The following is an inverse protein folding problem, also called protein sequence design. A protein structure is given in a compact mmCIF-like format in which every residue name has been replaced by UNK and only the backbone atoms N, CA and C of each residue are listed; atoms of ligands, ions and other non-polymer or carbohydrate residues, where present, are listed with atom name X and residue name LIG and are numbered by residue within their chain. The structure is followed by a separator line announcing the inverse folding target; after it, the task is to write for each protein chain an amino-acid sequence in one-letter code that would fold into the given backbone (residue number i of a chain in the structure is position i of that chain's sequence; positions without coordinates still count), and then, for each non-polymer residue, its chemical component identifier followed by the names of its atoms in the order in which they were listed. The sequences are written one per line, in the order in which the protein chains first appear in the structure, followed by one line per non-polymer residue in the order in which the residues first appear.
data_IF_985424532547
#
_entry.id   IF_985424532547
#
_cell.length_a   1.000
_cell.length_b   1.000
_cell.length_c   1.000
_cell.angle_alpha   90.00
_cell.angle_beta   90.00
_cell.angle_gamma   90.00
#
_symmetry.space_group_name_H-M   'P 1'
#
loop_
_entity.id
_entity.type
_entity.pdbx_description
1 polymer ?
2 non-polymer ?
3 non-polymer ?
4 non-polymer ?
5 water ?
#
# COMPACT_ATOMS: atom_id res chain seq x y z
N UNK A 3 24.50 0.11 -7.35
CA UNK A 3 23.62 0.91 -6.45
C UNK A 3 22.27 1.20 -7.08
N UNK A 4 21.22 0.61 -6.52
CA UNK A 4 19.86 0.80 -7.01
C UNK A 4 19.36 2.24 -6.76
N UNK A 5 18.27 2.62 -7.43
CA UNK A 5 17.66 3.94 -7.23
C UNK A 5 17.23 4.16 -5.77
N UNK A 6 16.72 3.12 -5.10
CA UNK A 6 16.32 3.28 -3.68
C UNK A 6 17.48 3.63 -2.73
N UNK A 7 18.60 2.93 -2.89
CA UNK A 7 19.80 3.17 -2.09
C UNK A 7 20.32 4.58 -2.34
N UNK A 8 20.26 4.99 -3.60
CA UNK A 8 20.74 6.30 -4.00
C UNK A 8 19.81 7.40 -3.44
N UNK A 9 18.51 7.20 -3.57
CA UNK A 9 17.56 8.20 -3.05
C UNK A 9 17.52 8.27 -1.52
N UNK A 10 17.79 7.13 -0.86
CA UNK A 10 17.91 7.11 0.59
C UNK A 10 19.12 7.95 1.03
N UNK A 11 20.20 7.88 0.24
CA UNK A 11 21.41 8.67 0.54
C UNK A 11 21.16 10.14 0.36
N UNK A 12 20.39 10.49 -0.67
CA UNK A 12 20.10 11.89 -0.95
C UNK A 12 19.01 12.51 -0.04
N UNK A 13 17.92 11.78 0.15
CA UNK A 13 16.72 12.34 0.81
C UNK A 13 16.53 11.80 2.23
N UNK A 14 17.12 10.64 2.50
CA UNK A 14 16.79 9.86 3.70
C UNK A 14 16.84 10.59 5.02
N UNK A 15 17.97 11.22 5.32
CA UNK A 15 18.13 11.86 6.60
C UNK A 15 17.06 12.95 6.80
N UNK A 16 16.80 13.72 5.75
CA UNK A 16 15.81 14.77 5.85
C UNK A 16 14.41 14.18 6.05
N UNK A 17 14.09 13.09 5.36
CA UNK A 17 12.82 12.40 5.57
C UNK A 17 12.67 11.98 7.02
N UNK A 18 13.66 11.27 7.57
CA UNK A 18 13.58 10.82 8.97
C UNK A 18 13.45 11.99 9.92
N UNK A 19 14.22 13.06 9.71
CA UNK A 19 14.06 14.27 10.54
C UNK A 19 12.64 14.84 10.53
N UNK A 20 12.03 14.89 9.36
CA UNK A 20 10.70 15.49 9.24
C UNK A 20 9.68 14.64 10.00
N UNK A 21 9.81 13.32 9.91
CA UNK A 21 8.85 12.44 10.61
C UNK A 21 8.90 12.70 12.12
N UNK A 22 10.11 12.73 12.66
CA UNK A 22 10.27 12.96 14.08
C UNK A 22 9.77 14.35 14.48
N UNK A 23 10.00 15.32 13.62
CA UNK A 23 9.59 16.66 13.94
C UNK A 23 8.08 16.84 14.09
N UNK A 24 7.31 16.33 13.15
CA UNK A 24 5.88 16.50 13.28
C UNK A 24 5.31 15.67 14.42
N UNK A 25 5.83 14.46 14.64
CA UNK A 25 5.35 13.61 15.72
C UNK A 25 5.72 14.21 17.06
N UNK A 26 6.81 14.96 17.11
CA UNK A 26 7.32 15.48 18.37
C UNK A 26 6.55 16.68 18.88
N UNK A 27 5.76 17.31 18.02
CA UNK A 27 5.07 18.54 18.44
C UNK A 27 4.10 18.20 19.58
N UNK A 28 4.36 18.75 20.78
CA UNK A 28 3.46 18.57 21.92
C UNK A 28 3.55 17.21 22.57
N UNK A 29 4.55 16.44 22.17
CA UNK A 29 4.68 15.06 22.61
C UNK A 29 5.28 14.96 24.01
N UNK A 30 4.55 14.33 24.90
CA UNK A 30 5.03 14.14 26.27
C UNK A 30 6.26 13.22 26.32
N UNK A 31 7.22 13.58 27.16
CA UNK A 31 8.45 12.80 27.28
C UNK A 31 8.24 11.31 27.55
N UNK A 32 7.33 10.97 28.46
CA UNK A 32 7.10 9.56 28.76
C UNK A 32 6.24 8.82 27.73
N UNK A 33 5.88 9.49 26.63
CA UNK A 33 5.07 8.84 25.58
C UNK A 33 5.93 8.82 24.30
N UNK A 34 7.07 9.45 24.34
CA UNK A 34 7.91 9.62 23.18
C UNK A 34 8.36 8.30 22.57
N UNK A 35 8.81 7.40 23.41
CA UNK A 35 9.31 6.14 22.89
C UNK A 35 8.20 5.37 22.17
N UNK A 36 7.01 5.34 22.78
CA UNK A 36 5.89 4.61 22.20
C UNK A 36 5.48 5.21 20.86
N UNK A 37 5.52 6.55 20.76
CA UNK A 37 5.01 7.23 19.58
C UNK A 37 6.03 7.17 18.44
N UNK A 38 7.31 7.36 18.77
CA UNK A 38 8.37 7.32 17.77
C UNK A 38 8.65 5.90 17.27
N UNK A 39 8.24 4.90 18.03
CA UNK A 39 8.55 3.49 17.72
C UNK A 39 8.28 3.07 16.26
N UNK A 40 7.11 3.41 15.72
CA UNK A 40 6.70 2.93 14.39
C UNK A 40 7.58 3.51 13.29
N UNK A 41 8.15 4.69 13.51
CA UNK A 41 9.03 5.27 12.50
C UNK A 41 10.50 4.91 12.72
N UNK A 42 10.82 4.23 13.82
CA UNK A 42 12.19 3.86 14.09
C UNK A 42 12.45 2.40 13.75
N UNK A 43 11.45 1.71 13.23
CA UNK A 43 11.62 0.30 12.93
C UNK A 43 12.05 0.05 11.48
N UNK A 44 12.35 1.12 10.75
CA UNK A 44 12.83 0.96 9.38
C UNK A 44 11.73 1.09 8.36
N UNK A 45 11.92 0.48 7.20
CA UNK A 45 10.98 0.68 6.08
C UNK A 45 11.72 1.21 4.87
N UNK A 46 11.21 0.94 3.67
CA UNK A 46 11.89 1.43 2.46
C UNK A 46 11.62 2.92 2.20
N UNK A 47 10.61 3.48 2.85
CA UNK A 47 10.28 4.89 2.60
C UNK A 47 10.12 5.14 1.11
N UNK A 48 9.57 4.19 0.38
CA UNK A 48 9.38 4.37 -1.05
C UNK A 48 8.43 5.53 -1.38
N UNK A 49 7.41 5.71 -0.56
CA UNK A 49 6.41 6.74 -0.83
C UNK A 49 6.96 8.16 -0.72
N UNK A 50 7.59 8.50 0.41
CA UNK A 50 8.16 9.84 0.47
C UNK A 50 9.28 10.04 -0.57
N UNK A 51 10.04 8.99 -0.89
CA UNK A 51 11.07 9.12 -1.94
C UNK A 51 10.45 9.49 -3.27
N UNK A 52 9.28 8.92 -3.56
CA UNK A 52 8.53 9.20 -4.76
C UNK A 52 8.01 10.65 -4.76
N UNK A 53 7.51 11.05 -3.61
CA UNK A 53 7.09 12.45 -3.44
C UNK A 53 8.22 13.43 -3.80
N UNK A 54 9.40 13.16 -3.26
CA UNK A 54 10.52 14.09 -3.41
C UNK A 54 11.10 14.02 -4.83
N UNK A 55 11.20 12.82 -5.39
CA UNK A 55 11.62 12.70 -6.77
C UNK A 55 10.65 13.38 -7.72
N UNK A 56 9.36 13.33 -7.44
CA UNK A 56 8.41 13.99 -8.35
C UNK A 56 8.57 15.51 -8.28
N UNK A 57 8.77 16.03 -7.07
CA UNK A 57 8.97 17.45 -6.88
C UNK A 57 10.22 17.85 -7.64
N UNK A 58 11.27 17.07 -7.43
CA UNK A 58 12.55 17.39 -8.09
C UNK A 58 12.46 17.34 -9.61
N UNK A 59 11.71 16.38 -10.15
CA UNK A 59 11.53 16.25 -11.60
C UNK A 59 10.88 17.49 -12.19
N UNK A 60 9.88 18.01 -11.52
CA UNK A 60 9.13 19.08 -12.16
C UNK A 60 9.73 20.47 -11.86
N UNK A 61 10.59 20.59 -10.86
CA UNK A 61 10.97 21.94 -10.41
C UNK A 61 12.45 22.09 -10.14
N UNK A 62 13.16 20.97 -10.08
CA UNK A 62 14.53 20.96 -9.69
C UNK A 62 14.83 21.03 -8.19
N UNK A 63 13.79 21.12 -7.38
CA UNK A 63 13.96 21.19 -5.93
C UNK A 63 13.14 20.10 -5.23
N UNK A 64 13.70 19.48 -4.20
CA UNK A 64 12.92 18.50 -3.45
C UNK A 64 12.55 18.98 -2.05
N UNK A 65 13.38 19.84 -1.47
CA UNK A 65 13.14 20.24 -0.07
C UNK A 65 11.77 20.86 0.25
N UNK A 66 11.18 21.65 -0.69
CA UNK A 66 9.84 22.21 -0.42
C UNK A 66 8.75 21.15 -0.32
N UNK A 67 9.07 19.94 -0.77
CA UNK A 67 8.13 18.80 -0.69
C UNK A 67 8.32 17.94 0.54
N UNK A 68 9.25 18.33 1.42
CA UNK A 68 9.47 17.53 2.62
C UNK A 68 8.21 17.42 3.47
N UNK A 69 7.45 18.51 3.62
CA UNK A 69 6.25 18.32 4.44
C UNK A 69 5.29 17.30 3.82
N UNK A 70 5.12 17.33 2.50
CA UNK A 70 4.22 16.40 1.81
C UNK A 70 4.74 14.98 1.94
N UNK A 71 6.07 14.85 1.87
CA UNK A 71 6.73 13.53 1.99
C UNK A 71 6.51 12.95 3.39
N UNK A 72 6.60 13.79 4.40
CA UNK A 72 6.31 13.33 5.77
C UNK A 72 4.84 12.95 5.90
N UNK A 73 3.92 13.71 5.27
CA UNK A 73 2.49 13.36 5.32
C UNK A 73 2.29 11.95 4.78
N UNK A 74 2.85 11.67 3.61
CA UNK A 74 2.48 10.43 2.96
C UNK A 74 3.06 9.24 3.75
N UNK A 75 4.27 9.40 4.28
CA UNK A 75 4.89 8.32 5.08
C UNK A 75 4.22 8.15 6.43
N UNK A 76 3.79 9.28 7.03
CA UNK A 76 3.04 9.19 8.29
C UNK A 76 1.66 8.54 8.09
N UNK A 77 1.00 8.83 6.98
CA UNK A 77 -0.27 8.14 6.68
C UNK A 77 -0.01 6.63 6.52
N UNK A 78 1.04 6.30 5.78
CA UNK A 78 1.44 4.89 5.60
C UNK A 78 1.57 4.22 6.96
N UNK A 79 2.34 4.83 7.84
CA UNK A 79 2.57 4.23 9.17
C UNK A 79 1.37 4.27 10.13
N UNK A 80 0.52 5.29 9.99
CA UNK A 80 -0.75 5.35 10.69
C UNK A 80 -1.59 4.15 10.29
N UNK A 81 -1.62 3.87 8.99
CA UNK A 81 -2.45 2.76 8.52
C UNK A 81 -1.82 1.45 9.01
N UNK A 82 -0.51 1.40 9.05
CA UNK A 82 0.15 0.16 9.51
C UNK A 82 -0.13 -0.12 11.00
N UNK A 83 -0.12 0.90 11.84
CA UNK A 83 -0.37 0.72 13.28
C UNK A 83 -1.71 0.04 13.50
N UNK A 84 -2.75 0.55 12.86
CA UNK A 84 -4.08 -0.02 13.00
C UNK A 84 -4.20 -1.33 12.27
N UNK A 85 -3.51 -1.46 11.13
CA UNK A 85 -3.49 -2.76 10.44
C UNK A 85 -2.97 -3.85 11.37
N UNK A 86 -1.91 -3.56 12.12
CA UNK A 86 -1.34 -4.56 13.05
C UNK A 86 -2.31 -4.90 14.19
N UNK A 87 -3.05 -3.91 14.67
CA UNK A 87 -4.06 -4.17 15.70
C UNK A 87 -5.13 -5.08 15.09
N UNK A 88 -5.70 -4.68 13.96
CA UNK A 88 -6.84 -5.38 13.37
C UNK A 88 -6.52 -6.84 13.01
N UNK A 89 -5.32 -7.05 12.49
CA UNK A 89 -4.86 -8.37 12.09
C UNK A 89 -4.10 -9.08 13.21
N UNK A 90 -3.97 -8.39 14.35
CA UNK A 90 -3.18 -8.88 15.47
C UNK A 90 -1.84 -9.35 14.95
N UNK A 91 -1.10 -8.46 14.29
CA UNK A 91 0.22 -8.79 13.78
C UNK A 91 1.27 -8.59 14.86
N UNK A 92 2.18 -9.55 14.99
CA UNK A 92 3.17 -9.51 16.05
C UNK A 92 4.47 -8.93 15.54
N UNK A 93 4.75 -9.09 14.25
CA UNK A 93 6.05 -8.72 13.69
C UNK A 93 5.89 -7.85 12.43
N UNK A 94 6.77 -6.87 12.27
CA UNK A 94 6.82 -6.07 11.05
C UNK A 94 8.24 -5.54 10.89
N UNK A 95 8.75 -5.64 9.65
CA UNK A 95 10.12 -5.21 9.38
C UNK A 95 11.08 -5.91 10.36
N UNK A 96 10.76 -7.17 10.67
CA UNK A 96 11.65 -8.00 11.52
C UNK A 96 11.64 -7.67 13.00
N UNK A 97 10.73 -6.80 13.42
CA UNK A 97 10.64 -6.41 14.83
C UNK A 97 9.22 -6.47 15.37
N UNK A 98 9.07 -6.39 16.70
CA UNK A 98 7.70 -6.40 17.23
C UNK A 98 6.92 -5.18 16.74
N UNK A 99 5.62 -5.34 16.48
CA UNK A 99 4.77 -4.22 16.06
C UNK A 99 4.49 -3.32 17.28
N UNK A 100 3.85 -2.19 17.06
CA UNK A 100 3.46 -1.34 18.18
C UNK A 100 2.48 -2.09 19.12
N UNK A 101 1.45 -2.70 18.56
CA UNK A 101 0.48 -3.40 19.40
C UNK A 101 1.18 -4.51 20.24
N UNK A 102 2.18 -5.16 19.65
CA UNK A 102 2.92 -6.24 20.35
C UNK A 102 3.77 -5.75 21.51
N UNK A 103 4.64 -4.76 21.23
CA UNK A 103 5.51 -4.22 22.26
C UNK A 103 4.78 -3.40 23.33
N UNK A 104 3.72 -2.68 22.95
CA UNK A 104 3.12 -1.70 23.87
C UNK A 104 1.70 -2.07 24.33
N UNK A 105 1.01 -2.85 23.48
CA UNK A 105 -0.34 -3.34 23.78
C UNK A 105 -1.30 -2.76 22.75
N UNK A 106 -2.43 -3.44 22.54
CA UNK A 106 -3.37 -3.02 21.52
C UNK A 106 -3.91 -1.64 21.82
N UNK A 107 -4.14 -1.38 23.09
CA UNK A 107 -4.84 -0.15 23.44
C UNK A 107 -3.88 1.02 23.47
N UNK A 108 -2.65 0.77 23.90
CA UNK A 108 -1.60 1.79 23.82
C UNK A 108 -1.38 2.14 22.35
N UNK A 109 -1.43 1.11 21.49
CA UNK A 109 -1.28 1.32 20.04
C UNK A 109 -2.35 2.29 19.50
N UNK A 110 -3.59 2.14 19.97
CA UNK A 110 -4.66 3.06 19.57
C UNK A 110 -4.33 4.52 19.93
N UNK A 111 -3.82 4.74 21.16
CA UNK A 111 -3.49 6.11 21.59
C UNK A 111 -2.34 6.64 20.69
N UNK A 112 -1.44 5.75 20.30
CA UNK A 112 -0.38 6.10 19.36
C UNK A 112 -0.97 6.45 17.98
N UNK A 113 -1.86 5.61 17.45
CA UNK A 113 -2.45 5.86 16.14
C UNK A 113 -3.15 7.21 16.11
N UNK A 114 -3.88 7.51 17.18
CA UNK A 114 -4.62 8.78 17.30
C UNK A 114 -3.64 9.93 17.20
N UNK A 115 -2.48 9.75 17.84
CA UNK A 115 -1.44 10.78 17.84
C UNK A 115 -0.84 11.00 16.43
N UNK A 116 -0.54 9.91 15.72
CA UNK A 116 -0.07 9.98 14.33
C UNK A 116 -0.99 10.86 13.44
N UNK A 117 -2.32 10.74 13.57
CA UNK A 117 -3.20 11.50 12.67
C UNK A 117 -3.08 12.99 12.93
N UNK A 118 -2.78 13.38 14.17
CA UNK A 118 -2.63 14.80 14.47
C UNK A 118 -1.22 15.27 14.06
N UNK A 119 -0.25 14.37 14.08
CA UNK A 119 1.09 14.71 13.56
C UNK A 119 0.97 14.94 12.03
N UNK A 120 0.20 14.10 11.36
CA UNK A 120 -0.12 14.29 9.94
C UNK A 120 -0.76 15.65 9.70
N UNK A 121 -1.65 16.05 10.58
CA UNK A 121 -2.27 17.37 10.45
C UNK A 121 -1.24 18.50 10.62
N UNK A 122 -0.31 18.36 11.56
CA UNK A 122 0.77 19.39 11.70
C UNK A 122 1.57 19.51 10.39
N UNK A 123 1.78 18.38 9.73
CA UNK A 123 2.54 18.39 8.48
C UNK A 123 1.75 19.10 7.38
N UNK A 124 0.47 18.75 7.29
CA UNK A 124 -0.47 19.44 6.40
C UNK A 124 -0.39 20.97 6.55
N UNK A 125 -0.42 21.46 7.80
CA UNK A 125 -0.36 22.90 8.06
C UNK A 125 0.99 23.52 7.68
N UNK A 126 1.99 22.66 7.50
CA UNK A 126 3.34 23.10 7.15
C UNK A 126 3.62 23.06 5.62
N UNK A 127 2.68 22.55 4.82
CA UNK A 127 2.83 22.51 3.35
C UNK A 127 2.60 23.89 2.73
N UNK A 128 2.99 24.06 1.45
CA UNK A 128 2.74 25.30 0.70
C UNK A 128 1.29 25.64 0.50
N UNK A 129 0.42 24.64 0.54
CA UNK A 129 -0.97 24.86 0.23
C UNK A 129 -1.87 24.13 1.24
N UNK A 130 -1.91 24.63 2.48
CA UNK A 130 -2.47 23.84 3.57
C UNK A 130 -3.90 23.37 3.36
N UNK A 131 -4.80 24.24 2.91
CA UNK A 131 -6.18 23.79 2.78
C UNK A 131 -6.38 22.75 1.65
N UNK A 132 -5.54 22.82 0.62
CA UNK A 132 -5.62 21.85 -0.47
C UNK A 132 -5.10 20.50 0.00
N UNK A 133 -3.97 20.52 0.69
CA UNK A 133 -3.44 19.28 1.24
C UNK A 133 -4.39 18.66 2.26
N UNK A 134 -5.03 19.50 3.06
CA UNK A 134 -5.92 19.01 4.11
C UNK A 134 -7.05 18.22 3.49
N UNK A 135 -7.62 18.74 2.40
CA UNK A 135 -8.72 18.06 1.69
C UNK A 135 -8.23 16.76 1.05
N UNK A 136 -7.06 16.78 0.43
CA UNK A 136 -6.58 15.56 -0.24
C UNK A 136 -6.17 14.47 0.76
N UNK A 137 -5.66 14.88 1.91
CA UNK A 137 -5.35 13.94 2.96
C UNK A 137 -6.64 13.28 3.49
N UNK A 138 -7.68 14.07 3.75
CA UNK A 138 -8.94 13.47 4.18
C UNK A 138 -9.47 12.50 3.12
N UNK A 139 -9.38 12.87 1.85
CA UNK A 139 -9.91 11.97 0.82
C UNK A 139 -9.09 10.69 0.72
N UNK A 140 -7.77 10.81 0.83
CA UNK A 140 -6.91 9.62 0.68
C UNK A 140 -7.01 8.66 1.87
N UNK A 141 -7.11 9.23 3.08
CA UNK A 141 -7.29 8.38 4.25
C UNK A 141 -8.63 7.63 4.17
N UNK A 142 -9.68 8.32 3.77
CA UNK A 142 -10.95 7.65 3.57
C UNK A 142 -10.87 6.56 2.50
N UNK A 143 -10.09 6.82 1.43
CA UNK A 143 -9.88 5.80 0.41
C UNK A 143 -9.17 4.56 0.98
N UNK A 144 -8.12 4.77 1.74
CA UNK A 144 -7.45 3.67 2.43
C UNK A 144 -8.41 2.90 3.36
N UNK A 145 -9.20 3.63 4.13
CA UNK A 145 -10.10 3.00 5.12
C UNK A 145 -11.13 2.17 4.38
N UNK A 146 -11.68 2.73 3.31
CA UNK A 146 -12.64 2.01 2.51
C UNK A 146 -12.00 0.78 1.84
N UNK A 147 -10.77 0.94 1.33
CA UNK A 147 -10.09 -0.20 0.70
C UNK A 147 -9.86 -1.32 1.70
N UNK A 148 -9.49 -0.97 2.92
CA UNK A 148 -9.30 -1.93 3.96
C UNK A 148 -10.63 -2.65 4.33
N UNK A 149 -11.69 -1.88 4.42
CA UNK A 149 -13.01 -2.41 4.70
C UNK A 149 -13.33 -3.47 3.63
N UNK A 150 -13.16 -3.12 2.36
CA UNK A 150 -13.46 -4.04 1.26
C UNK A 150 -12.61 -5.30 1.32
N UNK A 151 -11.33 -5.13 1.58
CA UNK A 151 -10.43 -6.30 1.62
C UNK A 151 -10.86 -7.32 2.65
N UNK A 152 -11.24 -6.83 3.83
CA UNK A 152 -11.74 -7.70 4.89
C UNK A 152 -13.09 -8.36 4.52
N UNK A 153 -14.02 -7.59 3.97
CA UNK A 153 -15.30 -8.14 3.50
C UNK A 153 -15.16 -9.07 2.31
N UNK A 154 -14.03 -9.03 1.59
CA UNK A 154 -13.75 -9.97 0.51
C UNK A 154 -13.16 -11.30 1.07
N UNK A 155 -12.88 -11.37 2.36
CA UNK A 155 -12.41 -12.64 2.94
C UNK A 155 -13.57 -13.65 2.93
N UNK A 156 -13.22 -14.93 2.95
CA UNK A 156 -14.19 -16.03 2.91
C UNK A 156 -14.45 -16.61 4.31
N UNK A 157 -13.60 -16.26 5.27
CA UNK A 157 -13.70 -16.74 6.66
C UNK A 157 -12.65 -16.02 7.52
N UNK A 158 -12.66 -16.28 8.83
CA UNK A 158 -11.50 -16.02 9.68
C UNK A 158 -11.50 -14.81 10.62
N UNK A 159 -12.65 -14.17 10.78
CA UNK A 159 -12.78 -12.97 11.64
C UNK A 159 -13.82 -13.19 12.73
N UNK A 160 -13.73 -12.42 13.80
CA UNK A 160 -14.68 -12.53 14.89
C UNK A 160 -15.56 -11.26 15.06
N UNK A 161 -15.39 -10.26 14.19
CA UNK A 161 -16.23 -9.03 14.24
C UNK A 161 -17.57 -9.27 13.58
N UNK A 162 -18.67 -9.09 14.32
CA UNK A 162 -19.96 -9.31 13.68
C UNK A 162 -20.11 -8.59 12.34
N UNK A 163 -19.60 -7.36 12.24
CA UNK A 163 -19.72 -6.62 10.98
C UNK A 163 -18.98 -7.32 9.82
N UNK A 164 -17.76 -7.80 10.08
CA UNK A 164 -16.95 -8.44 9.04
C UNK A 164 -17.61 -9.74 8.60
N UNK A 165 -18.20 -10.47 9.54
CA UNK A 165 -18.89 -11.73 9.23
C UNK A 165 -20.18 -11.46 8.47
N UNK A 166 -21.04 -10.61 9.05
CA UNK A 166 -22.38 -10.38 8.53
C UNK A 166 -22.45 -9.55 7.24
N UNK A 167 -21.50 -8.64 7.05
CA UNK A 167 -21.45 -7.82 5.83
C UNK A 167 -20.54 -8.41 4.76
N UNK A 168 -19.95 -9.57 5.05
CA UNK A 168 -19.07 -10.26 4.09
C UNK A 168 -19.75 -10.34 2.71
N UNK A 169 -19.04 -9.96 1.65
CA UNK A 169 -19.65 -9.95 0.32
C UNK A 169 -19.89 -11.36 -0.22
N UNK A 170 -21.00 -11.55 -0.93
CA UNK A 170 -21.35 -12.87 -1.47
C UNK A 170 -20.44 -13.22 -2.63
N UNK A 171 -20.09 -12.22 -3.43
CA UNK A 171 -19.28 -12.45 -4.62
C UNK A 171 -18.20 -11.42 -4.69
N UNK A 172 -17.04 -11.83 -5.17
CA UNK A 172 -15.94 -10.87 -5.39
C UNK A 172 -15.42 -10.97 -6.84
N UNK A 173 -15.75 -10.00 -7.68
CA UNK A 173 -15.31 -10.04 -9.08
C UNK A 173 -13.93 -9.44 -9.27
N UNK A 174 -13.37 -9.59 -10.46
CA UNK A 174 -12.08 -8.99 -10.78
C UNK A 174 -12.22 -7.48 -10.69
N UNK A 175 -13.34 -6.94 -11.15
CA UNK A 175 -13.56 -5.50 -11.06
C UNK A 175 -13.56 -5.06 -9.59
N UNK A 176 -14.26 -5.82 -8.76
CA UNK A 176 -14.31 -5.55 -7.33
C UNK A 176 -12.89 -5.52 -6.81
N UNK A 177 -12.10 -6.51 -7.22
CA UNK A 177 -10.74 -6.61 -6.71
C UNK A 177 -9.89 -5.40 -7.10
N UNK A 178 -10.03 -4.98 -8.35
CA UNK A 178 -9.32 -3.80 -8.81
C UNK A 178 -9.80 -2.53 -8.08
N UNK A 179 -11.10 -2.40 -7.84
CA UNK A 179 -11.56 -1.22 -7.12
C UNK A 179 -10.89 -1.19 -5.74
N UNK A 180 -10.86 -2.35 -5.11
CA UNK A 180 -10.31 -2.51 -3.76
C UNK A 180 -8.83 -2.15 -3.68
N UNK A 181 -8.02 -2.71 -4.58
CA UNK A 181 -6.59 -2.43 -4.50
C UNK A 181 -6.25 -1.00 -4.89
N UNK A 182 -7.03 -0.41 -5.82
CA UNK A 182 -6.86 0.99 -6.16
C UNK A 182 -6.99 1.88 -4.93
N UNK A 183 -7.84 1.46 -4.00
CA UNK A 183 -8.11 2.27 -2.82
C UNK A 183 -7.13 1.93 -1.73
N UNK A 184 -6.93 0.64 -1.52
CA UNK A 184 -6.10 0.17 -0.39
C UNK A 184 -4.63 0.46 -0.58
N UNK A 185 -4.17 0.42 -1.83
CA UNK A 185 -2.73 0.50 -2.09
C UNK A 185 -2.43 1.60 -3.09
N UNK A 186 -3.26 1.71 -4.11
CA UNK A 186 -2.98 2.67 -5.19
C UNK A 186 -3.08 4.14 -4.81
N UNK A 187 -4.13 4.49 -4.07
CA UNK A 187 -4.44 5.89 -3.77
C UNK A 187 -3.28 6.59 -3.06
N UNK A 188 -2.61 5.90 -2.14
CA UNK A 188 -1.60 6.58 -1.35
C UNK A 188 -0.33 6.72 -2.18
N UNK A 189 -0.09 5.79 -3.10
CA UNK A 189 1.04 5.92 -4.03
C UNK A 189 0.76 7.00 -5.09
N UNK A 190 -0.47 7.03 -5.59
CA UNK A 190 -0.92 8.15 -6.42
C UNK A 190 -0.75 9.48 -5.67
N UNK A 191 -1.17 9.52 -4.41
CA UNK A 191 -0.98 10.73 -3.59
C UNK A 191 0.49 11.11 -3.45
N UNK A 192 1.36 10.14 -3.22
CA UNK A 192 2.78 10.44 -3.03
C UNK A 192 3.28 11.24 -4.23
N UNK A 193 2.99 10.74 -5.42
CA UNK A 193 3.48 11.42 -6.64
C UNK A 193 2.81 12.77 -6.82
N UNK A 194 1.50 12.75 -6.76
CA UNK A 194 0.76 13.99 -6.98
C UNK A 194 1.17 15.05 -5.99
N UNK A 195 1.36 14.69 -4.73
CA UNK A 195 1.69 15.70 -3.71
C UNK A 195 3.10 16.28 -3.89
N UNK A 196 4.00 15.52 -4.48
CA UNK A 196 5.32 16.07 -4.80
C UNK A 196 5.15 17.22 -5.79
N UNK A 197 4.41 16.96 -6.86
CA UNK A 197 4.12 17.99 -7.86
C UNK A 197 3.41 19.21 -7.26
N UNK A 198 2.40 18.99 -6.44
CA UNK A 198 1.65 20.10 -5.85
C UNK A 198 2.52 21.01 -4.98
N UNK A 199 3.58 20.45 -4.41
CA UNK A 199 4.43 21.17 -3.48
C UNK A 199 5.29 22.21 -4.19
N UNK A 200 5.48 22.05 -5.49
CA UNK A 200 6.43 22.91 -6.24
C UNK A 200 5.86 23.48 -7.53
N UNK A 201 4.58 23.23 -7.82
CA UNK A 201 4.02 23.62 -9.11
C UNK A 201 2.49 23.77 -9.08
N UNK A 202 1.96 24.75 -9.80
CA UNK A 202 0.51 24.88 -9.92
C UNK A 202 0.00 24.27 -11.23
N UNK A 203 0.83 23.52 -11.95
CA UNK A 203 0.39 22.89 -13.19
C UNK A 203 -0.53 21.71 -12.88
N UNK A 204 -1.82 21.88 -13.13
CA UNK A 204 -2.83 20.85 -12.80
C UNK A 204 -2.67 19.60 -13.67
N UNK A 205 -2.24 19.79 -14.91
CA UNK A 205 -2.07 18.66 -15.82
C UNK A 205 -0.98 17.75 -15.33
N UNK A 206 0.12 18.33 -14.87
CA UNK A 206 1.24 17.57 -14.30
C UNK A 206 0.83 16.86 -13.01
N UNK A 207 0.05 17.54 -12.19
CA UNK A 207 -0.43 16.93 -10.92
C UNK A 207 -1.30 15.72 -11.25
N UNK A 208 -2.21 15.89 -12.20
CA UNK A 208 -3.10 14.80 -12.59
C UNK A 208 -2.33 13.62 -13.19
N UNK A 209 -1.32 13.90 -14.01
CA UNK A 209 -0.46 12.84 -14.57
C UNK A 209 0.32 12.06 -13.49
N UNK A 210 0.86 12.79 -12.54
CA UNK A 210 1.59 12.17 -11.45
C UNK A 210 0.59 11.29 -10.65
N UNK A 211 -0.58 11.81 -10.37
CA UNK A 211 -1.59 10.98 -9.67
C UNK A 211 -1.90 9.69 -10.45
N UNK A 212 -2.20 9.81 -11.74
CA UNK A 212 -2.57 8.65 -12.53
C UNK A 212 -1.43 7.66 -12.61
N UNK A 213 -0.21 8.19 -12.64
CA UNK A 213 1.02 7.40 -12.67
C UNK A 213 1.20 6.62 -11.40
N UNK A 214 0.97 7.25 -10.26
CA UNK A 214 1.14 6.57 -8.97
C UNK A 214 0.07 5.51 -8.72
N UNK A 215 -1.15 5.83 -9.11
CA UNK A 215 -2.28 4.89 -8.99
C UNK A 215 -1.93 3.63 -9.76
N UNK A 216 -1.65 3.76 -11.05
CA UNK A 216 -1.40 2.61 -11.89
C UNK A 216 -0.24 1.79 -11.34
N UNK A 217 0.84 2.45 -10.90
CA UNK A 217 2.01 1.76 -10.33
C UNK A 217 1.66 0.93 -9.07
N UNK A 218 0.82 1.52 -8.23
CA UNK A 218 0.37 0.91 -6.97
C UNK A 218 -0.46 -0.34 -7.24
N UNK A 219 -1.33 -0.26 -8.24
CA UNK A 219 -2.12 -1.44 -8.64
C UNK A 219 -1.18 -2.51 -9.16
N UNK A 220 -0.22 -2.14 -10.01
CA UNK A 220 0.68 -3.15 -10.59
C UNK A 220 1.46 -3.80 -9.49
N UNK A 221 1.85 -2.99 -8.51
CA UNK A 221 2.64 -3.50 -7.39
C UNK A 221 1.81 -4.48 -6.57
N UNK A 222 0.57 -4.11 -6.28
CA UNK A 222 -0.26 -4.99 -5.43
C UNK A 222 -0.50 -6.34 -6.12
N UNK A 223 -0.75 -6.30 -7.42
CA UNK A 223 -0.99 -7.54 -8.18
C UNK A 223 0.21 -8.47 -8.06
N UNK A 224 1.39 -7.94 -8.29
CA UNK A 224 2.62 -8.72 -8.19
C UNK A 224 2.77 -9.27 -6.78
N UNK A 225 2.54 -8.41 -5.80
CA UNK A 225 2.61 -8.84 -4.40
C UNK A 225 1.69 -10.03 -4.16
N UNK A 226 0.50 -9.98 -4.76
CA UNK A 226 -0.49 -11.04 -4.59
C UNK A 226 0.03 -12.32 -5.25
N UNK A 227 0.73 -12.19 -6.37
CA UNK A 227 1.29 -13.37 -7.03
C UNK A 227 2.32 -14.05 -6.14
N UNK A 228 3.22 -13.25 -5.57
CA UNK A 228 4.23 -13.76 -4.63
C UNK A 228 3.56 -14.44 -3.43
N UNK A 229 2.48 -13.85 -2.95
CA UNK A 229 1.76 -14.36 -1.78
C UNK A 229 0.91 -15.57 -2.09
N UNK A 230 1.16 -16.17 -3.26
CA UNK A 230 0.54 -17.44 -3.64
C UNK A 230 1.65 -18.42 -4.00
N UNK A 231 2.56 -17.99 -4.86
CA UNK A 231 3.58 -18.87 -5.42
C UNK A 231 4.94 -18.65 -4.78
N UNK A 232 4.95 -18.00 -3.62
CA UNK A 232 6.21 -17.73 -2.92
C UNK A 232 7.27 -17.18 -3.83
N UNK A 240 6.84 -18.56 1.64
CA UNK A 240 5.75 -19.26 2.28
C UNK A 240 4.57 -19.48 1.33
N UNK A 241 4.61 -20.58 0.58
CA UNK A 241 3.55 -20.92 -0.39
C UNK A 241 2.10 -20.76 0.14
N UNK A 242 1.28 -20.00 -0.60
CA UNK A 242 -0.16 -19.97 -0.38
C UNK A 242 -0.68 -19.25 0.86
N UNK A 243 0.06 -18.23 1.29
CA UNK A 243 -0.32 -17.41 2.46
C UNK A 243 -1.70 -16.75 2.37
N UNK A 244 -2.08 -16.26 1.18
CA UNK A 244 -3.40 -15.61 1.02
C UNK A 244 -4.52 -16.63 0.98
N UNK A 245 -4.22 -17.85 0.54
CA UNK A 245 -5.21 -18.91 0.62
C UNK A 245 -5.50 -19.33 2.09
N UNK A 246 -4.44 -19.48 2.87
CA UNK A 246 -4.56 -19.82 4.27
C UNK A 246 -5.38 -18.76 4.96
N UNK A 247 -5.21 -17.52 4.52
CA UNK A 247 -5.90 -16.40 5.15
C UNK A 247 -7.25 -16.06 4.51
N UNK A 248 -7.77 -16.96 3.68
CA UNK A 248 -9.17 -16.90 3.22
C UNK A 248 -9.46 -15.74 2.27
N UNK A 249 -8.45 -15.23 1.58
CA UNK A 249 -8.64 -14.03 0.75
C UNK A 249 -9.17 -14.30 -0.64
N UNK A 250 -10.35 -13.75 -0.93
CA UNK A 250 -10.80 -13.63 -2.31
C UNK A 250 -10.23 -12.34 -2.95
N UNK A 251 -9.83 -11.37 -2.12
CA UNK A 251 -9.21 -10.11 -2.57
C UNK A 251 -7.75 -10.30 -2.93
N UNK A 252 -7.50 -11.32 -3.73
CA UNK A 252 -6.14 -11.62 -4.20
C UNK A 252 -6.23 -11.79 -5.70
N UNK A 253 -5.30 -11.16 -6.42
CA UNK A 253 -5.47 -11.04 -7.85
C UNK A 253 -5.55 -12.42 -8.53
N UNK A 254 -4.67 -13.34 -8.11
CA UNK A 254 -4.65 -14.68 -8.73
C UNK A 254 -5.99 -15.38 -8.42
N UNK A 255 -6.46 -15.27 -7.18
CA UNK A 255 -7.72 -15.91 -6.78
C UNK A 255 -8.88 -15.29 -7.57
N UNK A 256 -8.91 -13.96 -7.65
CA UNK A 256 -9.99 -13.27 -8.33
C UNK A 256 -9.98 -13.60 -9.81
N UNK A 257 -8.80 -13.67 -10.41
CA UNK A 257 -8.68 -14.11 -11.80
C UNK A 257 -9.27 -15.52 -11.95
N UNK A 258 -8.85 -16.42 -11.08
CA UNK A 258 -9.29 -17.80 -11.14
C UNK A 258 -10.81 -17.91 -11.03
N UNK A 259 -11.40 -17.25 -10.01
CA UNK A 259 -12.84 -17.34 -9.78
C UNK A 259 -13.64 -16.90 -10.99
N UNK A 260 -13.04 -16.05 -11.81
CA UNK A 260 -13.72 -15.56 -13.00
C UNK A 260 -13.69 -16.58 -14.16
N UNK A 261 -12.79 -17.55 -14.11
CA UNK A 261 -12.61 -18.51 -15.22
C UNK A 261 -13.03 -19.93 -14.87
N UNK A 262 -12.92 -20.31 -13.61
CA UNK A 262 -13.22 -21.67 -13.21
C UNK A 262 -14.67 -22.07 -13.47
N UNK A 263 -14.85 -23.33 -13.86
CA UNK A 263 -16.19 -23.89 -14.03
C UNK A 263 -16.89 -23.96 -12.70
N UNK A 264 -18.18 -24.25 -12.73
CA UNK A 264 -19.02 -24.14 -11.55
C UNK A 264 -18.51 -25.00 -10.39
N UNK A 265 -18.17 -26.24 -10.69
CA UNK A 265 -17.71 -27.16 -9.65
C UNK A 265 -16.34 -26.81 -9.11
N UNK A 266 -15.46 -26.42 -10.03
CA UNK A 266 -14.10 -26.02 -9.65
C UNK A 266 -14.16 -24.72 -8.86
N UNK A 267 -15.01 -23.81 -9.31
CA UNK A 267 -15.26 -22.56 -8.62
C UNK A 267 -15.79 -22.80 -7.21
N UNK A 268 -16.81 -23.64 -7.09
CA UNK A 268 -17.36 -23.96 -5.78
C UNK A 268 -16.30 -24.60 -4.86
N UNK A 269 -15.49 -25.49 -5.42
CA UNK A 269 -14.43 -26.13 -4.64
C UNK A 269 -13.40 -25.11 -4.09
N UNK A 270 -13.00 -24.17 -4.94
CA UNK A 270 -11.95 -23.24 -4.54
C UNK A 270 -12.50 -22.37 -3.40
N UNK A 271 -13.73 -21.93 -3.54
CA UNK A 271 -14.34 -21.16 -2.49
C UNK A 271 -14.44 -22.01 -1.20
N UNK A 272 -14.80 -23.28 -1.33
CA UNK A 272 -14.85 -24.18 -0.18
C UNK A 272 -13.53 -24.22 0.56
N UNK A 273 -12.44 -24.29 -0.20
CA UNK A 273 -11.13 -24.31 0.43
C UNK A 273 -10.83 -23.00 1.13
N UNK A 274 -11.18 -21.89 0.48
CA UNK A 274 -10.85 -20.58 1.07
C UNK A 274 -11.63 -20.39 2.37
N UNK A 275 -12.85 -20.93 2.41
CA UNK A 275 -13.75 -20.81 3.56
C UNK A 275 -13.48 -21.78 4.71
N UNK A 276 -12.55 -22.71 4.50
CA UNK A 276 -12.16 -23.63 5.57
C UNK A 276 -11.52 -22.92 6.74
N UNK A 277 -12.04 -23.16 7.94
CA UNK A 277 -11.59 -22.45 9.12
C UNK A 277 -10.09 -22.60 9.36
N UNK A 278 -9.57 -23.81 9.18
CA UNK A 278 -8.12 -23.98 9.13
C UNK A 278 -7.77 -24.62 7.79
N UNK A 279 -6.98 -23.90 6.98
CA UNK A 279 -6.58 -24.39 5.66
C UNK A 279 -5.30 -25.22 5.77
N UNK A 280 -5.39 -26.51 5.43
CA UNK A 280 -4.23 -27.40 5.53
C UNK A 280 -3.31 -27.29 4.32
N UNK A 281 -2.10 -27.80 4.46
CA UNK A 281 -1.15 -27.84 3.34
C UNK A 281 -1.77 -28.39 2.07
N UNK A 282 -2.54 -29.47 2.21
CA UNK A 282 -3.10 -30.15 1.04
C UNK A 282 -4.22 -29.32 0.44
N UNK A 283 -4.83 -28.46 1.26
CA UNK A 283 -5.85 -27.56 0.75
C UNK A 283 -5.17 -26.49 -0.11
N UNK A 284 -4.05 -25.95 0.39
CA UNK A 284 -3.26 -25.00 -0.39
C UNK A 284 -2.91 -25.59 -1.76
N UNK A 285 -2.20 -26.72 -1.77
CA UNK A 285 -1.84 -27.34 -3.03
C UNK A 285 -3.02 -27.54 -3.98
N UNK A 286 -4.12 -28.06 -3.45
CA UNK A 286 -5.29 -28.26 -4.25
C UNK A 286 -5.83 -26.93 -4.81
N UNK A 287 -5.81 -25.89 -3.98
CA UNK A 287 -6.26 -24.55 -4.40
C UNK A 287 -5.34 -24.06 -5.52
N UNK A 288 -4.03 -24.21 -5.34
CA UNK A 288 -3.09 -23.75 -6.35
C UNK A 288 -3.34 -24.50 -7.66
N UNK A 289 -3.69 -25.79 -7.58
CA UNK A 289 -3.91 -26.57 -8.80
C UNK A 289 -5.10 -26.04 -9.57
N UNK A 290 -6.13 -25.62 -8.83
CA UNK A 290 -7.31 -25.00 -9.43
C UNK A 290 -6.90 -23.72 -10.14
N UNK A 291 -6.10 -22.89 -9.46
CA UNK A 291 -5.59 -21.65 -10.05
C UNK A 291 -4.87 -21.94 -11.35
N UNK A 292 -3.94 -22.90 -11.31
CA UNK A 292 -3.14 -23.21 -12.50
C UNK A 292 -3.96 -23.81 -13.62
N UNK A 293 -5.08 -24.40 -13.27
CA UNK A 293 -5.93 -25.08 -14.23
C UNK A 293 -6.56 -24.08 -15.18
N UNK A 294 -6.57 -22.81 -14.77
CA UNK A 294 -7.10 -21.77 -15.66
C UNK A 294 -6.05 -20.71 -15.99
N UNK A 295 -4.79 -21.06 -15.73
CA UNK A 295 -3.65 -20.18 -16.02
C UNK A 295 -3.72 -18.84 -15.28
N UNK A 296 -4.31 -18.87 -14.09
CA UNK A 296 -4.60 -17.66 -13.31
C UNK A 296 -3.35 -16.85 -12.96
N UNK A 297 -2.23 -17.51 -12.70
CA UNK A 297 -1.01 -16.81 -12.37
C UNK A 297 -0.49 -15.96 -13.53
N UNK A 298 -0.39 -16.58 -14.70
CA UNK A 298 0.02 -15.87 -15.90
C UNK A 298 -0.95 -14.74 -16.22
N UNK A 299 -2.25 -14.97 -16.03
CA UNK A 299 -3.19 -13.90 -16.31
C UNK A 299 -3.00 -12.72 -15.33
N UNK A 300 -2.68 -13.03 -14.08
CA UNK A 300 -2.47 -11.98 -13.08
C UNK A 300 -1.25 -11.17 -13.46
N UNK A 301 -0.20 -11.86 -13.88
CA UNK A 301 1.02 -11.15 -14.23
C UNK A 301 0.83 -10.31 -15.49
N UNK A 302 -0.08 -10.73 -16.37
CA UNK A 302 -0.38 -9.95 -17.57
C UNK A 302 -1.20 -8.70 -17.16
N UNK A 303 -2.10 -8.86 -16.21
CA UNK A 303 -2.78 -7.74 -15.63
C UNK A 303 -1.79 -6.77 -15.00
N UNK A 304 -0.80 -7.27 -14.25
CA UNK A 304 0.22 -6.39 -13.70
C UNK A 304 0.95 -5.63 -14.82
N UNK A 305 1.30 -6.31 -15.91
CA UNK A 305 1.89 -5.63 -17.09
C UNK A 305 0.98 -4.53 -17.64
N UNK A 306 -0.31 -4.77 -17.68
CA UNK A 306 -1.25 -3.76 -18.18
C UNK A 306 -1.14 -2.46 -17.39
N UNK A 307 -1.11 -2.58 -16.06
CA UNK A 307 -1.08 -1.38 -15.21
C UNK A 307 0.32 -0.72 -15.24
N UNK A 308 1.36 -1.54 -15.34
CA UNK A 308 2.71 -1.03 -15.44
C UNK A 308 2.86 -0.21 -16.71
N UNK A 309 2.26 -0.65 -17.79
CA UNK A 309 2.32 0.08 -19.04
C UNK A 309 1.47 1.36 -18.99
N UNK A 310 0.36 1.30 -18.30
CA UNK A 310 -0.42 2.51 -18.04
C UNK A 310 0.41 3.51 -17.22
N UNK A 311 1.03 3.06 -16.13
CA UNK A 311 1.89 3.93 -15.33
C UNK A 311 2.88 4.66 -16.24
N UNK A 312 3.46 3.91 -17.18
CA UNK A 312 4.47 4.47 -18.12
C UNK A 312 3.91 5.53 -19.06
N UNK A 313 2.70 5.32 -19.56
CA UNK A 313 2.07 6.35 -20.39
C UNK A 313 1.83 7.64 -19.61
N UNK A 314 1.37 7.54 -18.38
CA UNK A 314 1.16 8.75 -17.57
C UNK A 314 2.50 9.39 -17.27
N UNK A 315 3.48 8.57 -16.92
CA UNK A 315 4.82 9.04 -16.57
C UNK A 315 5.45 9.82 -17.72
N UNK A 316 5.14 9.42 -18.94
CA UNK A 316 5.70 10.09 -20.13
C UNK A 316 5.25 11.57 -20.22
N UNK A 317 4.20 11.92 -19.50
CA UNK A 317 3.70 13.30 -19.54
C UNK A 317 4.44 14.20 -18.55
N UNK A 318 5.34 13.61 -17.78
CA UNK A 318 6.04 14.33 -16.72
C UNK A 318 7.47 14.58 -17.16
N UNK A 319 7.94 15.83 -17.08
CA UNK A 319 9.28 16.21 -17.53
C UNK A 319 10.40 15.66 -16.66
N UNK A 320 11.60 15.55 -17.23
CA UNK A 320 12.79 15.17 -16.48
C UNK A 320 12.55 13.91 -15.62
N UNK A 321 11.98 12.88 -16.24
CA UNK A 321 11.40 11.79 -15.45
C UNK A 321 12.29 10.56 -15.24
N UNK A 322 13.60 10.72 -15.48
CA UNK A 322 14.53 9.58 -15.41
C UNK A 322 14.50 8.83 -14.10
N UNK A 323 14.60 9.56 -13.00
CA UNK A 323 14.64 8.94 -11.68
C UNK A 323 13.29 8.29 -11.34
N UNK A 324 12.20 8.98 -11.68
CA UNK A 324 10.86 8.44 -11.48
C UNK A 324 10.67 7.14 -12.25
N UNK A 325 11.30 7.03 -13.42
CA UNK A 325 11.19 5.80 -14.22
C UNK A 325 11.95 4.66 -13.55
N UNK A 326 13.12 4.97 -12.98
CA UNK A 326 13.84 3.98 -12.17
C UNK A 326 13.02 3.51 -10.96
N UNK A 327 12.39 4.44 -10.27
CA UNK A 327 11.58 4.09 -9.12
C UNK A 327 10.42 3.20 -9.52
N UNK A 328 9.77 3.54 -10.64
CA UNK A 328 8.68 2.74 -11.15
C UNK A 328 9.11 1.29 -11.35
N UNK A 329 10.25 1.10 -12.01
CA UNK A 329 10.74 -0.26 -12.23
C UNK A 329 10.97 -1.03 -10.93
N UNK A 330 11.53 -0.35 -9.93
CA UNK A 330 11.76 -0.96 -8.63
C UNK A 330 10.42 -1.22 -7.91
N UNK A 331 9.50 -0.26 -8.00
CA UNK A 331 8.22 -0.38 -7.32
C UNK A 331 7.41 -1.55 -7.85
N UNK A 332 7.35 -1.70 -9.17
CA UNK A 332 6.58 -2.78 -9.75
C UNK A 332 7.49 -3.96 -9.97
N UNK A 333 8.59 -3.99 -9.23
CA UNK A 333 9.53 -5.11 -9.29
C UNK A 333 9.53 -5.64 -10.71
N UNK A 334 9.87 -4.75 -11.65
CA UNK A 334 9.81 -5.08 -13.07
C UNK A 334 10.71 -6.25 -13.45
N UNK A 335 12.00 -6.13 -13.12
CA UNK A 335 12.99 -7.15 -13.48
C UNK A 335 12.53 -8.53 -13.02
N UNK A 336 12.15 -8.63 -11.75
CA UNK A 336 11.67 -9.87 -11.15
C UNK A 336 10.44 -10.42 -11.87
N UNK A 337 9.40 -9.60 -11.97
CA UNK A 337 8.13 -9.98 -12.59
C UNK A 337 8.30 -10.58 -13.98
N UNK A 338 9.16 -9.97 -14.80
CA UNK A 338 9.37 -10.46 -16.15
C UNK A 338 10.18 -11.76 -16.15
N UNK A 339 11.03 -11.91 -15.13
CA UNK A 339 11.77 -13.16 -14.93
C UNK A 339 10.83 -14.32 -14.56
N UNK A 340 9.86 -14.05 -13.70
CA UNK A 340 8.79 -15.02 -13.43
C UNK A 340 7.95 -15.20 -14.69
X LIG B 1 15.83 21.24 -2.84
X LIG C 1 6.99 -1.68 -0.18
X LIG C 1 7.14 -1.71 1.23
X LIG C 1 6.27 -0.46 -0.68
X LIG C 1 6.05 -0.14 -1.98
X LIG C 1 6.53 -0.97 -3.11
X LIG C 1 5.31 1.09 -2.33
X LIG C 1 5.98 -1.36 2.27
X LIG C 1 5.64 0.00 2.03
X LIG C 1 4.90 -2.29 2.14
X LIG C 1 6.67 -1.55 3.68
X LIG C 1 7.70 -0.65 4.43
X LIG C 1 7.06 0.57 4.83
X LIG C 1 8.80 -0.41 3.54
X LIG C 1 8.08 -1.46 5.54
X LIG D 1 -8.56 10.41 -3.73
X LIG D 1 -8.84 11.81 -3.52
X LIG D 1 -7.73 12.76 -3.99
X LIG D 1 -7.99 13.22 -5.34
X LIG D 1 -6.83 13.39 -6.16
X LIG D 1 -7.17 13.23 -7.66
X LIG D 1 -6.10 13.71 -8.48
X LIG D 1 -6.49 14.22 -9.77
X LIG D 1 -5.47 15.25 -10.26
X LIG D 1 -6.06 16.52 -10.54
X LIG D 1 -5.18 17.65 -10.41
X LIG D 1 -5.80 18.63 -9.41
X LIG D 1 -4.81 19.44 -8.74
#
# INVERSE_FOLDING_TARGET
MVMDVVSRLHQKYGAEVEKALVRYLSIGLAEDFREAVLYQVKTGGKRLRPLLTLAAAEAVSGQWRPALPAAAIVELIHNYSLIYDDIIDRGDVRRGLPTVRKAFGDNAAILVGIWYREAIEEAVLDTPKPTLFAKEVAEVIKAIDEGERLDILFEAAGRSDPYFVQARWREVTLDDYIKMVSLKTGALIAAAAKWGVLSVSDDRGLAEAAWNFGMAAGVAFQIIDDVLDIYGDPKKFGKEIGKDIKEHKRGNAVVAVALSHLGEGERRRLLEILAREVVEEADVREAVALLDSVGAREEALRLAARYREEAERHLAKIPNNGTLKELLDFIVAREYAENLYFQSHHHHHHWSHPQFEK
CL CL
DMA C1 O1 C2 C3 C4 C5 PA O1A O2A O3A PB O1B O2B O3B
PG4 O1 C1 C2 O2 C3 C4 O3 C5 C6 O4 C7 C8 O5
#
